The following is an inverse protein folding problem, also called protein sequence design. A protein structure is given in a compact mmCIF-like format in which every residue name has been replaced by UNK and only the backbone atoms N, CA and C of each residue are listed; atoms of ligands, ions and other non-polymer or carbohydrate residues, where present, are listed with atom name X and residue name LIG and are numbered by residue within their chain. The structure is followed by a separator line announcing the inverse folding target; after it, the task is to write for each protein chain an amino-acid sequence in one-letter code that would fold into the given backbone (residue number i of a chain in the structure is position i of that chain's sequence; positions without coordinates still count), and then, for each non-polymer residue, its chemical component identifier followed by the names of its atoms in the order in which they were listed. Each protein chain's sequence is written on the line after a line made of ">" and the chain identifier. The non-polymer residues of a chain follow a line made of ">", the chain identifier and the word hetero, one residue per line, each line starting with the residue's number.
data_IF_554105615589
#
_entry.id   IF_554105615589
#
_cell.length_a   1.000
_cell.length_b   1.000
_cell.length_c   1.000
_cell.angle_alpha   90.00
_cell.angle_beta   90.00
_cell.angle_gamma   90.00
#
_symmetry.space_group_name_H-M   'P 1'
#
loop_
_entity.id
_entity.type
_entity.pdbx_description
1 polymer ?
#
# COMPACT_ATOMS: atom_id res chain seq x y z
N UNK A 1 -13.79 -17.14 -57.43
CA UNK A 1 -14.21 -16.35 -56.22
C UNK A 1 -13.46 -17.14 -55.27
N UNK A 2 -12.06 -16.34 -54.78
CA UNK A 2 -11.81 -17.50 -53.60
C UNK A 2 -12.53 -16.71 -52.42
N UNK A 3 -13.06 -17.57 -51.51
CA UNK A 3 -13.55 -17.59 -49.78
C UNK A 3 -11.22 -17.87 -48.88
N UNK A 4 -11.90 -16.36 -48.50
CA UNK A 4 -10.51 -16.51 -47.11
C UNK A 4 -11.01 -16.71 -45.80
N UNK A 5 -11.06 -17.66 -45.56
CA UNK A 5 -11.26 -18.27 -44.42
C UNK A 5 -9.93 -17.48 -43.19
N UNK A 6 -10.90 -16.13 -42.36
CA UNK A 6 -10.04 -15.73 -41.22
C UNK A 6 -10.47 -16.64 -40.18
N UNK A 7 -9.22 -17.41 -40.03
CA UNK A 7 -8.74 -18.26 -38.35
C UNK A 7 -8.08 -17.13 -37.28
N UNK A 8 -8.99 -16.64 -36.44
CA UNK A 8 -8.90 -16.12 -35.33
C UNK A 8 -8.19 -16.87 -34.14
N UNK A 9 -7.10 -17.09 -33.87
CA UNK A 9 -6.15 -16.64 -33.37
C UNK A 9 -6.41 -16.34 -31.95
N UNK A 10 -7.84 -17.34 -31.27
CA UNK A 10 -8.02 -17.49 -30.17
C UNK A 10 -6.54 -17.29 -29.27
N UNK A 11 -5.62 -15.81 -28.60
CA UNK A 11 -5.10 -16.08 -27.42
C UNK A 11 -5.91 -16.57 -26.36
N UNK A 12 -5.30 -18.04 -25.85
CA UNK A 12 -5.58 -18.60 -24.85
C UNK A 12 -4.72 -17.79 -23.76
N UNK A 13 -5.10 -17.05 -22.98
CA UNK A 13 -4.43 -16.63 -21.77
C UNK A 13 -4.19 -17.92 -20.78
N UNK A 14 -2.87 -18.55 -20.41
CA UNK A 14 -2.48 -19.34 -20.05
C UNK A 14 -2.75 -18.64 -18.53
N UNK A 15 -2.43 -19.45 -17.31
CA UNK A 15 -2.67 -19.00 -16.20
C UNK A 15 -1.24 -18.38 -15.93
N UNK A 16 -0.90 -17.84 -16.14
CA UNK A 16 0.49 -17.06 -15.33
C UNK A 16 0.81 -17.88 -13.88
N UNK A 17 1.41 -19.25 -14.28
CA UNK A 17 2.20 -19.92 -13.04
C UNK A 17 2.81 -18.99 -11.86
N UNK A 18 1.82 -18.45 -10.90
CA UNK A 18 2.21 -17.35 -9.84
C UNK A 18 3.54 -18.11 -9.49
N UNK A 19 4.23 -17.11 -9.46
CA UNK A 19 6.28 -17.75 -9.42
C UNK A 19 6.28 -17.85 -8.13
N UNK A 20 6.76 -18.94 -7.60
CA UNK A 20 6.73 -19.09 -6.60
C UNK A 20 7.74 -18.66 -5.59
N UNK A 21 7.62 -16.77 -4.89
CA UNK A 21 8.72 -16.75 -4.67
C UNK A 21 9.58 -17.22 -3.19
N UNK A 22 9.97 -18.33 -2.91
CA UNK A 22 9.96 -18.82 -1.43
C UNK A 22 11.61 -18.45 -1.30
N UNK A 23 12.27 -18.88 -2.42
CA UNK A 23 13.56 -18.36 -3.02
C UNK A 23 14.02 -16.41 -2.23
N UNK A 24 13.05 -16.14 -2.20
CA UNK A 24 13.30 -14.52 -2.53
C UNK A 24 12.75 -14.27 -0.53
N UNK A 25 12.14 -14.92 0.17
CA UNK A 25 11.87 -15.29 1.01
C UNK A 25 13.07 -15.42 2.97
N UNK A 26 13.52 -14.48 3.08
CA UNK A 26 14.14 -14.88 4.50
C UNK A 26 13.18 -16.01 5.26
N UNK A 27 14.41 -16.53 6.17
CA UNK A 27 14.48 -17.97 6.61
C UNK A 27 13.02 -17.03 8.23
N UNK A 28 11.99 -17.75 8.26
CA UNK A 28 11.34 -17.34 9.45
C UNK A 28 10.08 -16.00 9.15
N UNK A 29 10.18 -15.45 7.90
CA UNK A 29 8.88 -14.93 7.59
C UNK A 29 8.23 -15.63 6.30
N UNK A 30 7.18 -14.79 6.52
CA UNK A 30 5.78 -15.68 5.44
C UNK A 30 5.63 -14.80 4.71
N UNK A 31 5.22 -14.23 3.26
CA UNK A 31 4.52 -14.10 2.16
C UNK A 31 3.15 -13.71 2.63
N UNK A 32 2.54 -13.01 3.11
CA UNK A 32 0.87 -12.31 3.06
C UNK A 32 0.36 -12.14 2.09
N UNK A 33 1.29 -11.31 1.04
CA UNK A 33 0.27 -10.58 0.16
C UNK A 33 1.42 -10.49 -1.08
N UNK A 34 1.13 -10.91 -2.25
CA UNK A 34 2.31 -10.51 -3.63
C UNK A 34 1.62 -10.03 -4.46
N UNK A 35 2.15 -9.07 -5.75
CA UNK A 35 1.64 -8.93 -6.46
C UNK A 35 2.35 -8.86 -8.01
N UNK A 36 2.37 -8.55 -9.01
CA UNK A 36 3.34 -8.76 -9.73
C UNK A 36 2.97 -7.45 -11.01
N UNK A 37 4.09 -7.53 -11.71
CA UNK A 37 3.49 -6.09 -12.82
C UNK A 37 4.70 -5.02 -13.23
N UNK A 38 5.10 -4.72 -14.27
CA UNK A 38 6.23 -3.79 -15.00
C UNK A 38 6.48 -2.73 -13.85
N UNK A 39 7.23 -2.36 -13.14
CA UNK A 39 8.06 -1.38 -12.14
C UNK A 39 9.01 -0.61 -13.14
N UNK A 40 9.71 -0.82 -13.77
CA UNK A 40 10.85 -0.35 -14.36
C UNK A 40 10.74 -0.25 -15.84
N UNK A 41 9.56 -0.72 -15.98
CA UNK A 41 9.42 -0.31 -17.58
C UNK A 41 10.30 -0.95 -18.81
N UNK A 42 10.82 -2.27 -18.60
CA UNK A 42 11.12 -3.26 -19.19
C UNK A 42 10.40 -4.27 -20.00
N UNK A 43 8.86 -4.22 -19.77
CA UNK A 43 8.00 -5.46 -19.86
C UNK A 43 7.69 -6.12 -19.22
N UNK A 44 8.64 -6.74 -18.73
CA UNK A 44 8.70 -7.97 -17.52
C UNK A 44 8.05 -7.45 -16.17
N UNK A 45 7.10 -8.98 -15.68
CA UNK A 45 6.99 -8.86 -14.54
C UNK A 45 7.44 -9.03 -13.45
N UNK A 46 8.03 -7.77 -13.01
CA UNK A 46 8.55 -7.77 -11.79
C UNK A 46 7.50 -8.26 -10.37
N UNK A 47 7.73 -8.27 -9.33
CA UNK A 47 7.22 -8.78 -8.26
C UNK A 47 7.36 -7.72 -6.82
N UNK A 48 6.35 -7.73 -6.24
CA UNK A 48 6.21 -6.72 -4.53
C UNK A 48 5.61 -7.94 -3.83
N UNK A 49 6.31 -8.21 -2.81
CA UNK A 49 6.22 -9.13 -1.96
C UNK A 49 5.97 -8.10 -0.18
N UNK A 50 4.60 -8.89 0.06
CA UNK A 50 4.44 -8.43 2.03
C UNK A 50 4.95 -9.34 2.64
N UNK A 51 6.13 -9.18 3.43
CA UNK A 51 6.46 -10.58 4.31
C UNK A 51 6.24 -10.21 5.98
N UNK A 52 5.31 -11.00 6.40
CA UNK A 52 5.27 -10.98 7.86
C UNK A 52 6.59 -12.14 8.64
N UNK A 53 6.94 -11.34 9.31
CA UNK A 53 8.12 -12.70 10.28
C UNK A 53 6.67 -13.52 11.38
N UNK A 54 7.44 -14.62 11.59
CA UNK A 54 6.64 -15.26 12.18
C UNK A 54 7.68 -16.09 13.40
N UNK A 55 7.43 -14.79 14.29
CA UNK A 55 8.64 -14.69 15.40
C UNK A 55 7.08 -15.29 16.74
N UNK A 56 6.85 -16.46 17.13
CA UNK A 56 5.96 -17.00 18.68
C UNK A 56 5.99 -15.62 19.68
N UNK A 57 7.24 -15.39 19.72
CA UNK A 57 7.70 -14.13 20.72
C UNK A 57 6.68 -13.30 20.65
N UNK A 58 6.06 -12.64 19.31
CA UNK A 58 5.89 -11.05 18.94
C UNK A 58 3.84 -11.73 19.04
N UNK A 59 3.78 -13.07 19.09
CA UNK A 59 2.54 -13.12 19.75
C UNK A 59 2.14 -12.72 21.25
N UNK A 60 1.40 -11.80 21.07
CA UNK A 60 0.97 -11.73 23.03
C UNK A 60 -0.17 -11.63 22.98
N UNK A 61 -0.36 -11.66 24.72
CA UNK A 61 -2.04 -11.56 25.12
C UNK A 61 -2.78 -10.08 24.48
N UNK A 62 -4.07 -9.80 24.07
CA UNK A 62 -4.52 -8.50 23.83
C UNK A 62 -5.19 -8.69 25.51
N UNK A 63 -4.69 -7.48 26.34
CA UNK A 63 -5.48 -6.81 27.60
C UNK A 63 -6.59 -6.30 27.41
N UNK A 64 -6.84 -5.56 25.98
CA UNK A 64 -8.10 -4.75 25.33
C UNK A 64 -8.79 -4.99 24.53
N UNK A 65 -10.15 -4.87 24.73
CA UNK A 65 -11.14 -5.44 23.77
C UNK A 65 -10.58 -5.53 22.17
N UNK A 66 -11.27 -6.76 21.53
CA UNK A 66 -11.18 -7.19 20.32
C UNK A 66 -10.53 -8.62 19.92
N UNK A 67 -9.25 -9.04 19.17
CA UNK A 67 -8.74 -10.51 19.36
C UNK A 67 -8.27 -10.41 20.52
N UNK A 68 -8.27 -11.60 20.84
CA UNK A 68 -7.74 -12.46 22.28
C UNK A 68 -5.69 -12.19 22.18
N UNK A 69 -5.55 -12.15 20.99
CA UNK A 69 -4.03 -12.20 21.10
C UNK A 69 -3.61 -11.36 19.46
N UNK A 70 -2.32 -10.46 19.71
CA UNK A 70 -1.82 -9.46 19.12
C UNK A 70 -0.94 -9.85 18.28
N UNK A 71 -0.93 -10.00 16.93
CA UNK A 71 0.25 -10.46 15.80
C UNK A 71 1.03 -9.10 15.69
N UNK A 72 2.32 -8.80 16.52
CA UNK A 72 3.07 -7.71 16.64
C UNK A 72 4.19 -7.88 16.00
N UNK A 73 4.42 -9.37 14.89
CA UNK A 73 5.58 -9.37 14.02
C UNK A 73 6.10 -7.95 13.34
N UNK A 74 7.12 -7.76 12.95
CA UNK A 74 7.21 -6.58 11.98
C UNK A 74 6.74 -7.11 10.64
N UNK A 75 6.52 -6.37 9.70
CA UNK A 75 6.35 -6.65 8.26
C UNK A 75 7.63 -6.18 7.37
N UNK A 76 7.83 -6.60 6.08
CA UNK A 76 8.95 -6.12 5.17
C UNK A 76 7.99 -5.97 3.82
N UNK A 77 8.13 -4.42 3.04
CA UNK A 77 8.06 -4.78 1.93
C UNK A 77 9.13 -5.06 0.85
N UNK A 78 8.80 -5.92 -0.16
CA UNK A 78 10.19 -6.14 -0.55
C UNK A 78 9.63 -6.28 -2.51
N UNK A 79 10.84 -5.32 -3.07
CA UNK A 79 10.37 -5.12 -4.68
C UNK A 79 11.47 -6.12 -4.97
N UNK A 80 11.08 -6.93 -6.55
CA UNK A 80 12.19 -7.53 -7.14
C UNK A 80 12.02 -7.31 -8.40
N UNK A 81 12.91 -6.84 -9.00
CA UNK A 81 13.07 -6.88 -10.65
C UNK A 81 12.97 -8.31 -10.91
N UNK A 82 12.37 -8.10 -12.41
CA UNK A 82 12.63 -9.61 -13.01
C UNK A 82 13.73 -10.02 -13.71
N UNK A 83 14.55 -10.86 -13.83
CA UNK A 83 15.82 -11.28 -14.94
C UNK A 83 15.78 -12.33 -15.44
N UNK A 84 16.73 -12.29 -16.53
CA UNK A 84 16.89 -13.81 -17.41
C UNK A 84 16.50 -15.41 -16.35
N UNK A 85 17.06 -15.23 -15.60
CA UNK A 85 17.69 -16.19 -14.26
C UNK A 85 16.59 -16.43 -13.37
N UNK A 86 15.78 -15.18 -12.77
CA UNK A 86 14.72 -15.47 -11.74
C UNK A 86 14.55 -14.18 -11.14
N UNK A 87 14.82 -13.51 -10.11
CA UNK A 87 14.38 -11.93 -9.85
C UNK A 87 16.00 -11.37 -8.93
N UNK A 88 15.64 -10.22 -9.27
CA UNK A 88 16.91 -9.83 -8.35
C UNK A 88 16.22 -8.58 -7.48
N UNK A 89 16.34 -8.61 -6.07
CA UNK A 89 16.24 -7.73 -4.89
C UNK A 89 16.11 -5.97 -5.70
N UNK A 90 14.99 -5.33 -5.66
CA UNK A 90 15.35 -3.44 -6.25
C UNK A 90 16.24 -3.36 -4.60
N UNK A 91 14.57 -3.29 -3.59
CA UNK A 91 14.45 -2.56 -2.50
C UNK A 91 13.43 -3.62 -1.73
N UNK A 92 14.13 -3.15 -0.27
CA UNK A 92 13.72 -3.73 1.15
C UNK A 92 12.87 -2.59 2.10
N UNK A 93 11.70 -2.48 2.37
CA UNK A 93 11.23 -1.65 3.68
C UNK A 93 10.17 -2.03 4.67
N UNK A 94 10.73 -2.14 5.82
CA UNK A 94 10.65 -2.64 7.13
C UNK A 94 9.45 -1.55 7.92
N UNK A 95 9.96 -0.21 7.58
CA UNK A 95 8.69 0.36 8.57
C UNK A 95 7.50 1.18 7.76
N UNK A 96 6.96 1.12 6.43
CA UNK A 96 6.10 1.67 5.14
C UNK A 96 5.24 1.02 5.93
N UNK A 97 5.30 -0.45 5.94
CA UNK A 97 3.79 -1.49 6.73
C UNK A 97 4.32 -1.69 7.47
N UNK A 98 3.44 -1.37 8.80
CA UNK A 98 3.33 -1.56 10.27
C UNK A 98 3.06 -3.49 10.71
N UNK A 99 3.03 -3.83 11.84
CA UNK A 99 2.54 -4.96 11.97
C UNK A 99 1.58 -5.24 11.90
N UNK A 100 0.53 -6.40 12.19
CA UNK A 100 -0.75 -6.53 12.02
C UNK A 100 -1.69 -6.26 12.82
N UNK A 101 -0.87 -6.21 14.31
CA UNK A 101 -1.07 -5.55 15.65
C UNK A 101 -0.22 -4.44 16.34
N UNK A 102 -0.92 -3.82 17.09
CA UNK A 102 0.11 -3.03 18.21
C UNK A 102 -0.46 -3.15 19.54
N UNK A 103 0.16 -3.61 20.50
CA UNK A 103 0.07 -3.32 21.71
C UNK A 103 -0.67 -2.11 22.13
N UNK A 104 -0.54 -1.50 22.61
CA UNK A 104 -1.01 -0.03 22.44
C UNK A 104 -2.44 0.65 21.87
N UNK A 105 -2.78 -0.16 21.14
CA UNK A 105 -3.84 0.05 19.83
C UNK A 105 -5.01 -1.30 19.94
N UNK A 106 -4.54 -2.13 21.18
CA UNK A 106 -5.55 -3.82 20.83
C UNK A 106 -6.72 -3.52 19.93
N UNK A 107 -7.62 -2.51 19.79
CA UNK A 107 -8.75 -2.60 19.22
C UNK A 107 -8.77 -2.38 17.04
N UNK A 108 -7.30 -1.25 16.79
CA UNK A 108 -6.36 -1.24 15.53
C UNK A 108 -6.84 -2.82 14.92
N UNK A 109 -7.67 -3.08 13.69
CA UNK A 109 -7.70 -3.92 12.39
C UNK A 109 -6.31 -3.70 11.99
N UNK A 110 -5.91 -4.44 11.32
CA UNK A 110 -4.82 -4.82 10.31
C UNK A 110 -4.54 -3.54 9.30
N UNK A 111 -3.37 -2.89 9.48
CA UNK A 111 -3.63 -1.93 8.49
C UNK A 111 -2.91 -1.89 7.43
N UNK A 112 -2.78 -3.22 7.10
CA UNK A 112 -2.44 -3.41 5.46
C UNK A 112 -3.88 -3.77 4.70
N UNK A 113 -3.86 -2.89 3.92
CA UNK A 113 -5.72 -2.63 2.74
C UNK A 113 -4.67 -3.41 1.61
N UNK A 114 -4.19 -2.82 1.13
CA UNK A 114 -3.71 -3.19 -0.50
C UNK A 114 -2.19 -3.14 -0.46
N UNK A 115 -1.72 -3.63 -1.81
CA UNK A 115 -0.86 -3.58 -2.43
C UNK A 115 -0.63 -3.34 -3.89
N UNK A 116 -0.87 -2.50 -4.43
CA UNK A 116 -1.19 -2.96 -6.12
C UNK A 116 0.02 -2.22 -7.16
N UNK A 117 0.20 -2.65 -8.29
CA UNK A 117 0.73 -1.88 -9.29
C UNK A 117 -0.17 -1.33 -10.75
N UNK A 118 0.11 -0.13 -10.88
CA UNK A 118 -0.50 0.72 -11.66
C UNK A 118 0.18 1.50 -12.96
N UNK A 119 0.63 1.16 -13.97
CA UNK A 119 1.07 1.78 -14.75
C UNK A 119 2.68 2.19 -14.42
N UNK A 120 3.20 0.96 -14.02
CA UNK A 120 4.64 1.63 -13.39
C UNK A 120 5.09 1.97 -12.01
N UNK A 121 3.88 2.05 -11.27
CA UNK A 121 3.84 2.70 -10.40
C UNK A 121 3.17 1.75 -9.27
N UNK A 122 3.80 1.43 -7.87
CA UNK A 122 3.89 0.46 -6.79
C UNK A 122 3.06 1.60 -6.17
N UNK A 123 1.59 1.11 -5.60
CA UNK A 123 0.53 1.37 -4.62
C UNK A 123 1.02 1.04 -3.26
N UNK A 124 0.68 1.55 -2.18
CA UNK A 124 0.16 1.02 -0.93
C UNK A 124 -0.51 1.54 -0.05
N UNK A 125 -1.17 0.80 -0.03
CA UNK A 125 -3.04 1.12 0.63
C UNK A 125 -2.62 0.95 2.00
N UNK A 126 -2.46 1.57 3.36
CA UNK A 126 -2.69 1.31 4.96
C UNK A 126 -4.19 2.17 5.21
N UNK A 127 -4.81 1.57 5.93
CA UNK A 127 -6.46 1.66 6.54
C UNK A 127 -6.12 1.49 7.98
N UNK A 128 -7.39 2.86 8.76
CA UNK A 128 -6.94 2.85 10.24
C UNK A 128 -8.53 2.55 10.21
N UNK A 129 -8.71 1.59 11.17
CA UNK A 129 -10.11 1.22 11.60
C UNK A 129 -9.97 0.45 12.74
N UNK A 130 -10.52 1.30 14.36
CA UNK A 130 -10.46 0.34 15.03
C UNK A 130 -11.89 0.12 15.38
N UNK A 131 -12.11 -1.82 16.38
CA UNK A 131 -13.65 -2.41 16.31
C UNK A 131 -13.78 -1.16 17.92
N UNK A 132 -13.02 -0.63 18.42
CA UNK A 132 -13.29 0.24 19.77
C UNK A 132 -12.57 1.40 19.81
N UNK A 133 -13.61 2.12 20.76
CA UNK A 133 -13.02 3.23 21.20
C UNK A 133 -12.36 4.64 20.26
N UNK A 134 -12.43 4.46 18.71
CA UNK A 134 -12.27 5.08 17.90
C UNK A 134 -13.53 5.72 17.04
N UNK A 135 -14.11 7.11 17.18
CA UNK A 135 -14.73 7.15 15.69
C UNK A 135 -14.31 7.38 14.46
N UNK A 136 -13.07 7.49 14.00
CA UNK A 136 -12.72 7.79 12.79
C UNK A 136 -12.49 6.27 11.91
N UNK A 137 -12.48 6.64 11.14
CA UNK A 137 -11.93 5.85 9.90
C UNK A 137 -10.91 6.04 8.85
N UNK A 138 -9.52 5.93 8.39
CA UNK A 138 -8.83 6.61 7.71
C UNK A 138 -8.68 5.72 6.73
N UNK A 139 -7.55 6.09 5.38
CA UNK A 139 -7.08 5.30 4.58
C UNK A 139 -5.82 6.23 4.16
N UNK A 140 -4.82 6.06 3.90
CA UNK A 140 -3.44 6.33 3.47
C UNK A 140 -3.16 5.49 2.34
N UNK A 141 -2.65 6.31 1.15
CA UNK A 141 -2.33 5.56 0.16
C UNK A 141 -0.83 6.22 -0.24
N UNK A 142 0.23 5.76 -0.24
CA UNK A 142 1.60 6.27 -1.01
C UNK A 142 1.59 5.52 -2.27
N UNK A 143 1.71 6.21 -3.03
CA UNK A 143 2.54 6.37 -4.24
C UNK A 143 4.02 6.52 -4.63
N UNK A 144 4.62 5.32 -5.36
CA UNK A 144 5.80 5.06 -5.98
C UNK A 144 6.15 5.41 -7.26
N UNK A 145 7.16 5.63 -8.05
CA UNK A 145 7.55 5.17 -9.45
C UNK A 145 8.87 5.29 -8.81
N UNK A 146 9.66 4.07 -9.66
CA UNK A 146 10.57 4.23 -10.19
C UNK A 146 11.32 4.78 -10.92
N UNK A 147 12.23 5.66 -10.63
CA UNK A 147 13.42 6.21 -11.21
C UNK A 147 14.39 6.80 -11.22
N UNK A 148 15.44 7.23 -11.71
CA UNK A 148 17.27 7.03 -11.43
C UNK A 148 17.40 6.03 -10.48
N UNK A 149 17.35 5.13 -10.59
CA UNK A 149 17.39 3.58 -10.39
C UNK A 149 17.27 3.68 -8.94
N UNK A 150 15.84 4.46 -8.17
CA UNK A 150 15.58 4.35 -6.99
C UNK A 150 13.45 4.96 -7.14
N UNK A 151 13.25 4.19 -5.85
CA UNK A 151 11.74 4.21 -6.29
C UNK A 151 11.24 5.44 -5.28
N UNK A 152 10.72 6.62 -5.59
CA UNK A 152 10.21 7.78 -5.41
C UNK A 152 9.26 7.85 -4.94
N UNK A 153 8.80 8.17 -3.83
CA UNK A 153 6.88 8.58 -3.07
C UNK A 153 6.53 9.98 -4.16
N UNK A 154 6.42 9.78 -5.14
CA UNK A 154 5.50 10.85 -6.41
C UNK A 154 4.46 11.36 -5.17
N UNK A 155 3.54 10.84 -4.58
CA UNK A 155 2.09 11.32 -4.05
C UNK A 155 2.32 10.43 -2.77
N UNK A 156 0.94 11.33 -2.34
CA UNK A 156 0.34 10.74 -0.89
C UNK A 156 -0.59 11.14 -0.86
N UNK A 157 -1.91 10.15 -0.59
CA UNK A 157 -3.02 10.76 0.12
C UNK A 157 -3.36 10.24 1.26
N UNK A 158 -4.52 10.73 1.81
CA UNK A 158 -5.68 10.35 2.96
C UNK A 158 -6.62 11.02 2.78
N UNK A 159 -7.77 10.20 3.52
CA UNK A 159 -8.99 10.56 3.77
C UNK A 159 -9.36 9.73 4.91
N UNK A 160 -10.12 10.64 5.72
CA UNK A 160 -10.64 10.24 7.34
C UNK A 160 -11.83 10.89 7.16
N UNK A 161 -12.76 9.72 7.61
CA UNK A 161 -14.25 10.34 8.15
C UNK A 161 -14.47 9.84 9.49
N UNK A 162 -15.57 10.43 9.88
CA UNK A 162 -16.42 10.48 11.01
C UNK A 162 -17.20 9.33 11.26
N UNK A 163 -17.51 7.92 11.59
CA UNK A 163 -17.92 7.18 11.19
C UNK A 163 -19.85 7.36 11.83
N UNK A 164 -19.99 8.18 13.20
CA UNK A 164 -21.31 8.63 13.45
C UNK A 164 -22.00 10.33 12.94
N UNK A 165 -20.99 11.34 12.12
CA UNK A 165 -21.32 12.50 11.70
C UNK A 165 -21.19 12.46 10.43
N UNK A 166 -20.50 11.36 9.94
CA UNK A 166 -20.00 10.88 8.48
C UNK A 166 -19.10 12.59 7.89
N UNK A 167 -18.42 13.31 8.86
CA UNK A 167 -17.58 14.66 8.31
C UNK A 167 -16.66 14.04 7.98
N UNK A 168 -15.72 14.32 7.02
CA UNK A 168 -14.89 14.00 6.08
C UNK A 168 -13.12 15.27 6.09
N UNK A 169 -12.47 14.71 6.13
CA UNK A 169 -11.14 15.46 5.93
C UNK A 169 -10.39 14.94 5.02
N UNK A 170 -9.70 15.01 3.82
CA UNK A 170 -9.11 14.56 2.66
C UNK A 170 -7.89 15.06 2.59
N UNK A 171 -6.68 15.27 2.16
CA UNK A 171 -5.69 15.45 1.63
C UNK A 171 -4.97 14.55 0.80
N UNK A 172 -4.26 15.17 -0.68
CA UNK A 172 -3.67 14.85 -1.62
C UNK A 172 -2.18 15.79 -1.85
N UNK A 173 -0.89 14.62 -1.27
CA UNK A 173 0.27 15.38 -1.96
C UNK A 173 0.84 15.01 -3.17
N UNK A 174 1.46 16.07 -4.10
CA UNK A 174 2.26 15.18 -4.99
C UNK A 174 3.36 16.26 -4.81
N UNK A 175 4.40 15.47 -4.57
CA UNK A 175 6.01 15.80 -4.51
C UNK A 175 6.34 15.73 -6.01
N UNK A 176 6.05 15.63 -6.30
CA UNK A 176 6.96 16.11 -7.87
C UNK A 176 6.65 17.72 -7.78
N UNK A 177 5.08 18.02 -8.00
CA UNK A 177 4.41 19.52 -8.04
C UNK A 177 5.20 20.46 -6.47
N UNK A 178 5.47 19.55 -5.52
CA UNK A 178 4.97 20.31 -4.07
C UNK A 178 4.01 20.96 -3.69
N UNK A 179 2.91 20.60 -4.32
CA UNK A 179 1.57 20.79 -3.96
C UNK A 179 0.66 20.24 -2.83
N UNK A 180 -0.04 20.67 -1.97
CA UNK A 180 -0.82 19.82 -1.48
C UNK A 180 -2.12 20.44 -1.25
N UNK A 181 -3.36 19.97 -1.48
CA UNK A 181 -4.71 20.03 -1.90
C UNK A 181 -5.37 19.41 -0.82
N UNK A 182 -5.74 20.07 0.22
CA UNK A 182 -6.56 19.42 1.08
C UNK A 182 -8.23 20.08 1.20
N UNK A 183 -9.75 18.98 1.47
CA UNK A 183 -10.74 19.05 1.21
C UNK A 183 -11.31 19.17 2.60
N UNK A 184 -12.64 19.79 3.76
CA UNK A 184 -12.97 19.56 4.00
C UNK A 184 -14.31 20.18 4.56
N UNK A 185 -15.22 20.09 5.31
CA UNK A 185 -16.73 20.15 5.23
C UNK A 185 -17.28 19.44 4.03
N UNK A 186 -17.08 18.28 4.04
CA UNK A 186 -17.87 17.12 3.45
C UNK A 186 -18.73 16.16 4.20
N UNK A 187 -19.25 15.43 3.65
CA UNK A 187 -20.20 14.34 4.19
C UNK A 187 -19.92 13.03 3.61
N UNK A 188 -19.46 12.04 3.91
CA UNK A 188 -19.28 10.95 3.01
C UNK A 188 -21.24 10.00 3.14
N UNK A 189 -21.59 10.65 3.83
CA UNK A 189 -23.63 10.52 3.49
C UNK A 189 -24.11 11.21 2.85
N UNK A 190 -23.74 12.05 2.19
CA UNK A 190 -23.84 12.75 0.94
C UNK A 190 -24.94 13.63 1.11
N UNK A 191 -25.02 15.12 2.06
CA UNK A 191 -26.06 16.10 2.76
C UNK A 191 -25.89 16.83 1.50
N UNK A 192 -26.96 16.91 0.93
CA UNK A 192 -27.59 18.38 0.27
C UNK A 192 -26.99 19.76 0.74
N UNK A 193 -26.39 19.90 2.05
CA UNK A 193 -26.17 21.25 2.51
C UNK A 193 -24.64 21.25 2.71
N UNK A 194 -24.23 20.03 2.19
CA UNK A 194 -22.56 20.10 2.30
C UNK A 194 -21.99 20.75 1.11
N UNK A 195 -21.00 21.69 1.80
CA UNK A 195 -20.27 22.95 1.26
C UNK A 195 -18.58 22.67 1.16
N UNK A 196 -18.32 21.25 0.63
CA UNK A 196 -16.99 21.07 0.87
C UNK A 196 -16.00 22.22 0.22
N UNK A 197 -14.97 22.58 1.16
CA UNK A 197 -14.18 23.39 0.87
C UNK A 197 -12.91 22.80 0.77
N UNK A 198 -12.49 23.69 -0.44
CA UNK A 198 -10.80 23.00 -1.03
C UNK A 198 -9.52 24.33 -1.02
N UNK A 199 -8.61 23.84 0.15
CA UNK A 199 -7.07 24.56 0.22
C UNK A 199 -6.58 24.30 -0.92
N UNK A 200 -5.57 24.91 -1.34
CA UNK A 200 -4.23 24.61 -1.92
C UNK A 200 -3.07 25.09 -1.03
N UNK A 201 -1.98 24.59 -0.97
CA UNK A 201 -0.93 24.58 -0.10
C UNK A 201 0.15 24.30 -0.21
N UNK A 202 1.72 24.95 -0.34
CA UNK A 202 2.68 24.30 -1.19
C UNK A 202 3.89 23.56 -0.08
N UNK A 203 3.88 22.56 -0.57
CA UNK A 203 4.98 21.77 0.24
C UNK A 203 6.19 22.14 -0.11
N UNK A 204 7.22 22.06 1.33
CA UNK A 204 8.75 21.67 0.76
C UNK A 204 9.39 21.01 0.31
N UNK A 205 9.51 21.24 -0.97
CA UNK A 205 10.32 20.22 -2.27
C UNK A 205 11.48 19.34 -1.27
N UNK A 206 11.21 18.32 -0.76
CA UNK A 206 12.10 17.25 -0.60
C UNK A 206 11.86 16.31 -0.88
N UNK A 207 12.63 15.09 -2.17
CA UNK A 207 12.08 13.58 -2.07
C UNK A 207 11.78 12.54 -0.69
N UNK A 208 11.29 12.15 -1.55
CA UNK A 208 10.97 10.68 -0.06
C UNK A 208 11.00 9.47 -0.72
N UNK A 209 11.87 8.50 -0.41
CA UNK A 209 12.72 7.13 -1.36
C UNK A 209 11.52 5.83 -0.52
N UNK A 210 11.48 5.37 -1.27
CA UNK A 210 11.33 3.67 -0.63
C UNK A 210 11.88 2.56 0.48
N UNK A 211 13.28 3.53 0.26
CA UNK A 211 14.54 2.94 1.01
C UNK A 211 14.75 3.66 2.36
N UNK A 212 13.63 4.50 2.53
CA UNK A 212 13.68 6.02 3.47
C UNK A 212 13.06 4.76 4.89
N UNK A 213 12.96 5.50 6.08
CA UNK A 213 12.33 5.11 7.15
C UNK A 213 10.69 5.70 7.35
N UNK A 214 9.67 5.36 7.55
CA UNK A 214 8.63 5.63 7.44
C UNK A 214 8.08 5.82 8.93
N UNK A 215 7.74 6.84 9.64
CA UNK A 215 6.72 6.92 10.64
C UNK A 215 5.63 7.41 10.64
N UNK A 216 4.83 7.32 11.55
CA UNK A 216 3.49 7.02 11.85
C UNK A 216 3.37 8.70 11.47
N UNK A 217 4.01 9.70 11.60
CA UNK A 217 3.87 10.77 10.68
C UNK A 217 4.27 11.44 10.16
N UNK A 218 3.90 11.12 8.48
CA UNK A 218 4.59 12.52 7.75
C UNK A 218 3.64 13.79 7.82
N UNK A 219 4.31 14.44 8.91
CA UNK A 219 3.43 15.72 9.57
C UNK A 219 4.41 16.63 9.46
#
# INVERSE_FOLDING_TARGET
>A
MKRSILIFLSCIALPVCAADFSAYVPKGWKIIKSVEGDLNGDNQADAVLVLQKQDKANIIPNDYMGSPELDTNPRMLKVLFKQADGYKTAVENTTLIPPESDKDKGCLDDPLSDVSIDKGRLKVRLEGFYSCGNWWKDYSDYLFRYQNDRFLLIGYSYYEYHRASGEIEEYSDNYLTGKRKRTTGGNVFGSSKDRPKVKWERLKKKPYYLDEPYHDSIE
#
